data_IF_992351051156
#
_entry.id   IF_992351051156
#
_cell.length_a   1.000
_cell.length_b   1.000
_cell.length_c   1.000
_cell.angle_alpha   90.00
_cell.angle_beta   90.00
_cell.angle_gamma   90.00
#
_symmetry.space_group_name_H-M   'P 1'
#
loop_
_entity.id
_entity.type
_entity.pdbx_description
1 polymer ?
#
# COMPACT_ATOMS: atom_id res chain seq x y z
N UNK A 1 1.68 -12.40 26.85
CA UNK A 1 1.02 -11.10 26.00
C UNK A 1 -0.37 -11.14 25.84
N UNK A 2 -1.54 -10.38 26.74
CA UNK A 2 -2.86 -10.57 26.56
C UNK A 2 -3.35 -9.70 25.39
N UNK A 3 -3.60 -10.68 23.78
CA UNK A 3 -4.54 -10.31 23.13
C UNK A 3 -5.54 -9.48 23.26
N UNK A 4 -5.65 -8.28 22.83
CA UNK A 4 -6.60 -7.53 23.22
C UNK A 4 -7.51 -7.80 22.22
N UNK A 5 -8.82 -7.77 22.34
CA UNK A 5 -10.36 -7.84 21.05
C UNK A 5 -10.39 -7.09 20.56
N UNK A 6 -10.72 -6.99 19.73
CA UNK A 6 -11.19 -5.29 18.84
C UNK A 6 -12.33 -4.49 19.07
N UNK A 7 -13.11 -5.12 20.20
CA UNK A 7 -13.85 -4.24 20.88
C UNK A 7 -13.43 -3.34 22.24
N UNK A 8 -12.34 -4.34 22.89
CA UNK A 8 -11.18 -3.37 23.66
C UNK A 8 -10.74 -2.34 23.22
N UNK A 9 -10.12 -2.71 21.88
CA UNK A 9 -9.43 -1.55 21.31
C UNK A 9 -10.65 -0.48 20.95
N UNK A 10 -11.56 -0.50 20.47
CA UNK A 10 -12.69 0.29 20.10
C UNK A 10 -12.71 1.90 20.50
N UNK A 11 -12.43 2.72 20.07
CA UNK A 11 -12.80 4.43 20.49
C UNK A 11 -14.10 4.60 20.51
N UNK A 12 -14.41 5.54 21.83
CA UNK A 12 -15.35 6.47 21.73
C UNK A 12 -15.50 7.01 20.26
N UNK A 13 -16.96 7.54 20.01
CA UNK A 13 -17.27 7.92 18.61
C UNK A 13 -17.16 9.45 18.50
N UNK A 14 -16.68 10.12 20.09
CA UNK A 14 -16.78 11.49 20.42
C UNK A 14 -14.97 11.89 20.24
N UNK A 15 -13.94 10.47 20.58
CA UNK A 15 -13.07 10.89 20.90
C UNK A 15 -12.06 12.14 19.79
N UNK A 16 -12.44 11.47 18.45
CA UNK A 16 -11.72 11.78 17.45
C UNK A 16 -11.96 13.61 17.47
N UNK A 17 -13.21 14.12 18.24
CA UNK A 17 -13.41 15.59 18.39
C UNK A 17 -12.86 16.21 19.36
N UNK A 18 -12.16 15.50 19.86
CA UNK A 18 -11.25 16.22 21.29
C UNK A 18 -10.12 17.00 20.70
N UNK A 19 -9.57 16.61 19.63
CA UNK A 19 -8.42 16.82 19.26
C UNK A 19 -8.56 18.08 18.04
N UNK A 20 -7.42 18.94 17.87
CA UNK A 20 -7.74 19.95 16.62
C UNK A 20 -7.33 18.96 15.49
N UNK A 21 -8.60 19.42 14.45
CA UNK A 21 -8.34 18.50 13.22
C UNK A 21 -6.88 19.02 12.39
N UNK A 22 -5.85 18.32 12.08
CA UNK A 22 -4.88 18.73 11.22
C UNK A 22 -5.17 18.61 9.48
N UNK A 23 -3.96 19.37 8.87
CA UNK A 23 -4.10 19.01 7.75
C UNK A 23 -3.87 17.62 7.30
N UNK A 24 -4.60 17.02 6.36
CA UNK A 24 -4.35 15.64 5.62
C UNK A 24 -3.98 15.49 4.32
N UNK A 25 -3.12 15.05 3.78
CA UNK A 25 -2.57 14.69 2.21
C UNK A 25 -4.23 14.23 1.71
N UNK A 26 -4.06 14.18 0.64
CA UNK A 26 -4.97 13.91 -0.05
C UNK A 26 -4.74 12.24 -0.29
N UNK A 27 -5.42 11.24 -0.09
CA UNK A 27 -5.19 9.33 -0.30
C UNK A 27 -4.54 9.76 -2.00
N UNK A 28 -3.33 9.25 -1.76
CA UNK A 28 -2.63 8.77 -3.18
C UNK A 28 -2.59 7.40 -3.66
N UNK A 29 -2.41 6.88 -5.09
CA UNK A 29 -2.83 5.41 -5.85
C UNK A 29 -1.05 4.93 -5.77
N UNK A 30 -1.56 3.71 -5.20
CA UNK A 30 -0.31 3.01 -4.74
C UNK A 30 -0.46 1.39 -5.56
N UNK A 31 0.76 1.17 -7.25
CA UNK A 31 0.17 0.03 -7.81
C UNK A 31 1.21 -0.93 -7.37
N UNK A 32 0.80 -1.96 -7.44
CA UNK A 32 1.11 -2.92 -7.26
C UNK A 32 1.63 -4.17 -8.71
N UNK A 33 2.49 -4.56 -9.17
CA UNK A 33 2.37 -5.11 -10.14
C UNK A 33 1.68 -6.33 -10.26
N UNK A 34 1.01 -6.77 -11.97
CA UNK A 34 0.59 -8.53 -11.89
C UNK A 34 1.45 -8.98 -11.36
N UNK A 35 0.94 -10.26 -10.92
CA UNK A 35 1.54 -11.92 -10.53
C UNK A 35 2.89 -12.35 -11.26
N UNK A 36 2.92 -11.93 -13.34
CA UNK A 36 3.60 -12.02 -13.88
C UNK A 36 3.48 -11.00 -14.90
N UNK A 37 4.71 -11.03 -15.60
CA UNK A 37 5.05 -9.45 -16.03
C UNK A 37 6.04 -10.56 -17.41
N UNK A 38 5.85 -9.28 -18.44
CA UNK A 38 6.47 -9.53 -19.65
C UNK A 38 7.25 -8.52 -20.04
N UNK A 39 8.19 -8.51 -21.08
CA UNK A 39 9.09 -7.63 -21.83
C UNK A 39 8.12 -6.19 -22.04
N UNK A 40 7.04 -6.17 -22.47
CA UNK A 40 6.33 -5.20 -22.92
C UNK A 40 5.56 -4.84 -21.61
N UNK A 41 5.78 -4.56 -20.17
CA UNK A 41 4.93 -4.27 -18.98
C UNK A 41 6.10 -2.96 -18.75
N UNK A 42 6.89 -2.60 -19.20
CA UNK A 42 7.47 -1.07 -19.29
C UNK A 42 6.76 -0.13 -19.94
N UNK A 43 6.20 -0.30 -20.83
CA UNK A 43 5.08 0.11 -21.48
C UNK A 43 3.98 0.21 -21.30
N UNK A 44 3.35 -0.86 -20.41
CA UNK A 44 2.79 -0.84 -19.77
C UNK A 44 2.09 0.39 -18.44
N UNK A 45 3.39 -0.23 -17.87
CA UNK A 45 4.04 0.86 -16.62
C UNK A 45 3.97 2.54 -17.10
N UNK A 46 4.63 2.54 -17.79
CA UNK A 46 4.30 3.90 -18.78
C UNK A 46 2.86 4.61 -19.10
N UNK A 47 2.25 3.84 -19.64
CA UNK A 47 1.28 4.08 -19.80
C UNK A 47 -0.08 4.24 -18.25
N UNK A 48 0.16 3.56 -17.69
CA UNK A 48 -0.29 3.55 -16.25
C UNK A 48 0.02 5.14 -15.24
N UNK A 49 1.31 5.84 -15.36
CA UNK A 49 1.77 6.37 -14.90
C UNK A 49 1.34 7.69 -15.71
N UNK A 50 1.20 7.87 -16.99
CA UNK A 50 0.53 8.98 -17.84
C UNK A 50 -1.09 8.95 -17.86
N UNK A 51 -1.88 8.01 -16.84
CA UNK A 51 -3.25 7.74 -16.08
C UNK A 51 -3.12 9.33 -15.30
N UNK A 52 -2.59 9.18 -14.45
CA UNK A 52 -2.69 10.05 -13.09
C UNK A 52 -1.34 9.78 -12.28
N UNK A 53 -1.47 10.93 -10.56
CA UNK A 53 -0.36 10.77 -9.90
C UNK A 53 -0.47 9.43 -9.43
N UNK A 54 0.62 8.60 -9.39
CA UNK A 54 1.09 7.71 -8.56
C UNK A 54 2.22 7.57 -7.89
N UNK A 55 1.96 7.12 -6.06
CA UNK A 55 2.84 7.47 -5.04
C UNK A 55 3.82 6.33 -4.93
N UNK A 56 3.62 5.26 -5.78
CA UNK A 56 4.25 3.87 -5.51
C UNK A 56 4.10 3.23 -6.17
N UNK A 57 5.11 2.34 -6.76
CA UNK A 57 4.75 0.78 -7.67
C UNK A 57 5.65 0.14 -6.62
N UNK A 58 5.19 -0.80 -6.44
CA UNK A 58 5.03 -2.03 -5.94
C UNK A 58 5.99 -3.60 -7.18
N UNK A 59 6.80 -3.93 -7.09
CA UNK A 59 6.73 -4.93 -7.84
C UNK A 59 6.57 -6.06 -6.76
N UNK A 60 5.88 -7.03 -7.30
CA UNK A 60 5.33 -8.30 -6.88
C UNK A 60 5.69 -9.26 -8.08
N UNK A 61 6.50 -10.14 -8.05
CA UNK A 61 6.56 -11.39 -9.00
C UNK A 61 6.15 -12.43 -7.90
N UNK A 62 5.74 -13.56 -7.98
CA UNK A 62 5.87 -14.88 -7.46
C UNK A 62 6.68 -15.97 -8.26
N UNK A 63 6.88 -16.76 -7.45
CA UNK A 63 7.52 -17.72 -8.61
C UNK A 63 8.60 -17.55 -9.13
N UNK A 64 9.51 -16.31 -9.18
CA UNK A 64 10.59 -16.19 -10.28
C UNK A 64 11.59 -16.14 -8.98
N UNK A 65 13.28 -16.19 -9.29
CA UNK A 65 14.41 -16.20 -8.51
C UNK A 65 14.26 -14.47 -8.32
N UNK A 66 15.31 -14.66 -7.93
CA UNK A 66 15.53 -12.63 -7.41
C UNK A 66 16.88 -12.50 -8.40
N UNK A 67 17.31 -13.05 -9.43
CA UNK A 67 17.97 -12.97 -10.27
C UNK A 67 17.28 -12.47 -11.49
N UNK A 68 15.76 -13.43 -11.95
CA UNK A 68 15.25 -12.64 -12.84
C UNK A 68 14.62 -12.11 -12.17
N UNK A 69 13.98 -11.42 -11.12
CA UNK A 69 12.80 -10.36 -10.30
C UNK A 69 14.12 -9.20 -10.79
N UNK A 70 15.87 -9.56 -9.89
CA UNK A 70 16.43 -7.95 -10.54
C UNK A 70 16.40 -7.49 -11.80
N UNK A 71 16.63 -8.55 -12.41
CA UNK A 71 16.33 -7.97 -14.38
C UNK A 71 15.37 -6.99 -14.70
N UNK A 72 13.96 -7.84 -14.36
CA UNK A 72 12.71 -7.13 -14.56
C UNK A 72 12.43 -5.69 -13.71
N UNK A 73 13.37 -5.89 -12.41
CA UNK A 73 13.14 -4.63 -11.92
C UNK A 73 13.80 -3.40 -12.35
N UNK A 74 14.87 -3.61 -13.06
CA UNK A 74 15.70 -2.26 -13.76
C UNK A 74 15.11 -1.49 -14.28
N UNK A 75 14.80 -1.31 -15.62
CA UNK A 75 14.30 -0.57 -16.72
C UNK A 75 12.85 -0.57 -15.86
N UNK A 76 12.24 -0.61 -14.61
CA UNK A 76 11.00 -0.19 -14.06
C UNK A 76 11.27 0.45 -13.01
N UNK A 77 12.58 0.35 -12.15
CA UNK A 77 13.15 1.31 -11.04
C UNK A 77 13.89 2.29 -12.10
N UNK A 78 14.00 2.89 -13.22
CA UNK A 78 14.47 3.53 -13.53
C UNK A 78 12.79 4.20 -14.34
N UNK A 79 12.04 3.57 -14.88
CA UNK A 79 10.64 5.16 -15.05
C UNK A 79 10.26 5.29 -13.92
N UNK A 80 10.21 4.47 -12.99
CA UNK A 80 9.44 5.21 -11.46
C UNK A 80 10.48 6.05 -11.25
N UNK A 81 11.48 5.85 -10.81
CA UNK A 81 12.88 7.31 -10.93
C UNK A 81 12.74 8.66 -11.91
N UNK A 82 12.29 8.44 -12.81
CA UNK A 82 11.73 9.23 -13.83
C UNK A 82 10.76 9.86 -13.86
N UNK A 83 9.62 9.19 -13.09
CA UNK A 83 8.38 9.61 -13.13
C UNK A 83 7.75 10.23 -11.48
N UNK A 84 9.32 10.49 -10.43
CA UNK A 84 8.99 10.48 -9.27
C UNK A 84 8.13 9.81 -8.29
N UNK A 85 8.12 8.08 -8.51
CA UNK A 85 7.16 7.15 -7.99
C UNK A 85 8.13 6.40 -7.24
N UNK A 86 7.76 6.14 -5.98
CA UNK A 86 8.95 5.25 -5.35
C UNK A 86 7.90 4.18 -5.81
N UNK A 87 10.00 3.30 -6.11
CA UNK A 87 9.69 2.03 -6.65
C UNK A 87 9.94 0.66 -5.22
N UNK A 88 9.21 -0.12 -5.33
CA UNK A 88 8.86 -1.07 -3.60
C UNK A 88 9.32 -2.23 -4.04
N UNK A 89 10.05 -2.73 -3.24
CA UNK A 89 10.42 -4.54 -3.44
C UNK A 89 9.45 -5.58 -2.80
N UNK A 90 8.76 -6.03 -3.20
CA UNK A 90 7.88 -7.30 -2.56
C UNK A 90 8.63 -8.19 -1.50
N UNK A 91 8.70 -8.50 -0.10
CA UNK A 91 9.27 -9.19 0.68
C UNK A 91 10.49 -9.57 0.74
N UNK A 92 11.66 -9.24 0.09
CA UNK A 92 13.00 -9.34 -0.22
C UNK A 92 13.63 -8.34 0.36
N UNK A 93 14.26 -8.07 1.67
CA UNK A 93 14.90 -7.12 2.48
C UNK A 93 16.01 -6.74 1.32
N UNK A 94 17.33 -8.29 1.55
CA UNK A 94 18.20 -8.12 0.67
C UNK A 94 17.91 -7.92 -0.77
N UNK A 95 17.13 -8.20 -1.57
CA UNK A 95 17.09 -7.49 -3.13
C UNK A 95 16.80 -6.22 -3.06
N UNK A 96 15.79 -5.59 -1.95
CA UNK A 96 15.56 -4.41 -1.79
C UNK A 96 17.00 -3.69 -1.79
N UNK A 97 17.55 -4.06 -0.97
CA UNK A 97 19.30 -3.38 -0.42
C UNK A 97 20.07 -3.15 -1.70
N UNK A 98 20.06 -4.44 -2.21
CA UNK A 98 20.74 -4.63 -3.92
C UNK A 98 20.26 -3.81 -5.19
N UNK A 99 19.18 -3.48 -5.03
CA UNK A 99 18.87 -2.94 -5.99
C UNK A 99 18.84 -1.32 -5.44
N UNK A 100 19.12 -0.70 -4.75
CA UNK A 100 19.34 0.59 -4.06
C UNK A 100 17.31 1.02 -4.09
N UNK A 101 16.06 -0.22 -3.86
CA UNK A 101 14.97 0.22 -4.06
C UNK A 101 14.66 1.43 -2.95
N UNK A 102 13.83 2.30 -3.11
CA UNK A 102 12.84 3.09 -2.27
C UNK A 102 12.27 2.63 -1.09
N UNK A 103 11.95 1.53 -1.44
CA UNK A 103 11.21 0.38 -0.10
C UNK A 103 11.38 -1.20 -0.92
N UNK A 104 10.81 -1.51 0.73
CA UNK A 104 10.60 -2.77 0.78
C UNK A 104 8.87 -2.94 1.56
N UNK A 105 8.18 -4.10 1.04
CA UNK A 105 6.83 -4.45 1.55
C UNK A 105 6.79 -5.51 2.05
N UNK A 106 6.59 -6.04 3.07
CA UNK A 106 6.80 -7.33 4.07
C UNK A 106 5.07 -8.01 4.59
N UNK A 107 5.28 -8.94 4.26
CA UNK A 107 4.36 -9.50 5.00
C UNK A 107 4.59 -10.16 6.49
N UNK A 108 3.59 -10.92 6.90
CA UNK A 108 3.57 -11.36 8.36
C UNK A 108 4.89 -12.30 8.30
N UNK A 109 5.41 -13.20 7.23
CA UNK A 109 6.12 -14.19 7.31
C UNK A 109 7.68 -14.16 6.60
N UNK A 110 8.15 -12.59 5.79
CA UNK A 110 8.42 -12.05 5.52
C UNK A 110 10.17 -11.42 6.38
N UNK A 111 9.85 -11.61 7.26
CA UNK A 111 11.14 -11.45 8.08
C UNK A 111 10.51 -9.84 9.30
N UNK A 112 11.25 -9.60 9.89
CA UNK A 112 11.25 -8.41 11.66
C UNK A 112 11.34 -7.28 10.87
N UNK A 113 10.37 -6.20 10.74
CA UNK A 113 10.82 -4.84 10.43
C UNK A 113 11.82 -4.01 10.44
N UNK A 114 12.39 -4.58 12.29
CA UNK A 114 13.11 -4.02 13.22
C UNK A 114 14.77 -4.32 12.55
N UNK A 115 14.51 -5.78 12.11
CA UNK A 115 16.15 -6.10 11.45
C UNK A 115 16.04 -6.00 9.95
N UNK A 116 14.70 -5.46 9.24
CA UNK A 116 15.16 -4.91 7.79
C UNK A 116 15.35 -3.37 8.27
N UNK A 117 14.71 -2.60 9.22
CA UNK A 117 16.16 -1.26 9.72
C UNK A 117 17.15 -1.22 9.80
N UNK A 118 17.37 -2.57 10.48
CA UNK A 118 18.71 -2.11 10.66
C UNK A 118 19.64 -2.17 9.19
N UNK A 119 19.47 -2.85 8.53
CA UNK A 119 19.97 -3.66 7.01
C UNK A 119 19.99 -2.46 6.00
N UNK A 120 18.31 -1.64 5.77
CA UNK A 120 18.30 -0.93 5.34
C UNK A 120 18.43 0.98 5.27
N UNK A 121 18.54 0.99 6.82
CA UNK A 121 19.23 2.11 7.30
C UNK A 121 18.10 3.35 7.22
N UNK A 122 17.40 4.43 7.78
CA UNK A 122 16.53 5.05 8.12
C UNK A 122 16.15 5.81 6.78
N UNK A 123 16.25 5.70 5.49
CA UNK A 123 16.11 6.36 4.40
C UNK A 123 15.04 4.95 3.60
N UNK A 124 15.42 4.15 3.50
CA UNK A 124 14.45 3.11 2.65
C UNK A 124 13.39 2.82 3.53
N UNK A 125 11.72 2.67 2.90
CA UNK A 125 10.68 2.67 2.89
C UNK A 125 10.58 1.40 3.69
N UNK A 126 9.90 0.65 4.97
CA UNK A 126 9.18 -0.39 4.99
C UNK A 126 7.68 -0.05 5.43
N UNK A 127 7.04 -1.32 4.50
CA UNK A 127 5.87 -1.38 4.43
C UNK A 127 5.15 -2.94 5.43
N UNK A 128 4.54 -2.97 6.34
CA UNK A 128 3.96 -4.19 6.57
C UNK A 128 2.15 -4.62 6.38
N UNK A 129 2.44 -5.93 5.91
CA UNK A 129 0.94 -6.23 5.96
C UNK A 129 0.55 -6.44 6.89
N UNK A 130 -0.60 -5.91 8.00
CA UNK A 130 -1.24 -6.11 9.14
C UNK A 130 -2.66 -6.53 9.14
N UNK A 131 -2.83 -7.01 7.99
CA UNK A 131 -4.36 -8.08 7.51
C UNK A 131 -5.42 -7.21 7.66
N UNK A 132 -6.56 -7.49 9.10
CA UNK A 132 -6.97 -6.73 10.12
C UNK A 132 -7.12 -6.78 11.07
N UNK A 133 -5.77 -6.50 12.13
CA UNK A 133 -5.21 -6.70 12.99
C UNK A 133 -4.97 -5.66 13.32
N UNK A 134 -5.32 -4.60 14.27
CA UNK A 134 -4.53 -3.58 14.77
C UNK A 134 -3.30 -3.35 16.19
N UNK A 135 -3.68 -5.01 16.34
CA UNK A 135 -2.28 -4.96 16.91
C UNK A 135 -1.14 -5.22 16.44
N UNK A 136 -1.12 -6.12 14.96
CA UNK A 136 0.15 -6.14 14.42
C UNK A 136 0.52 -4.71 13.95
N UNK A 137 -0.58 -3.93 13.51
CA UNK A 137 -0.12 -2.40 13.23
C UNK A 137 0.71 -1.85 14.06
N UNK A 138 0.09 -1.72 14.94
CA UNK A 138 0.74 -1.30 16.60
C UNK A 138 1.94 -1.75 16.54
N UNK A 139 2.73 -3.01 16.92
CA UNK A 139 3.99 -3.99 16.67
C UNK A 139 4.79 -3.39 15.60
N UNK A 140 4.08 -3.78 14.17
CA UNK A 140 5.28 -3.08 13.25
C UNK A 140 5.30 -1.31 13.23
N UNK A 141 4.63 -0.74 13.92
CA UNK A 141 5.10 0.65 14.01
C UNK A 141 6.12 0.98 14.96
N UNK A 142 5.92 -0.22 15.97
CA UNK A 142 6.73 -0.36 17.10
C UNK A 142 8.30 -0.55 16.44
N UNK A 143 7.85 -1.65 15.64
CA UNK A 143 9.76 -1.90 14.75
C UNK A 143 9.81 -1.20 13.93
N UNK A 144 9.20 -0.24 13.50
CA UNK A 144 9.99 1.05 12.56
C UNK A 144 9.60 0.63 11.08
N UNK A 145 8.38 0.55 10.93
CA UNK A 145 7.59 0.83 9.75
C UNK A 145 7.27 1.83 9.54
N UNK A 146 7.04 2.43 8.31
CA UNK A 146 7.17 3.99 7.68
C UNK A 146 5.28 3.89 6.93
N UNK A 147 4.88 2.92 6.96
CA UNK A 147 3.72 2.30 6.80
C UNK A 147 2.69 0.62 6.98
N UNK A 148 1.47 0.99 7.05
CA UNK A 148 0.56 -0.59 7.54
C UNK A 148 -0.22 -0.61 6.67
N UNK A 149 -0.66 -1.67 5.99
CA UNK A 149 -1.22 -2.28 5.43
C UNK A 149 -2.49 -3.11 5.54
N UNK A 150 -3.84 -2.50 5.39
CA UNK A 150 -5.34 -3.09 6.06
C UNK A 150 -5.40 -3.89 4.92
N UNK A 151 -5.75 -5.00 5.11
CA UNK A 151 -7.13 -5.81 3.85
C UNK A 151 -6.59 -7.20 3.47
N UNK A 152 -7.54 -7.89 3.26
CA UNK A 152 -8.40 -7.44 2.08
C UNK A 152 -9.59 -7.06 2.53
N UNK A 153 -9.93 -5.81 1.91
CA UNK A 153 -11.18 -5.40 1.90
C UNK A 153 -12.52 -5.73 1.18
N UNK A 154 -11.87 -6.31 0.21
CA UNK A 154 -12.70 -7.48 -1.06
C UNK A 154 -12.10 -8.04 -1.66
N UNK A 155 -13.38 -9.36 -1.87
CA UNK A 155 -12.69 -10.33 -3.06
C UNK A 155 -11.59 -9.81 -4.12
N UNK A 156 -10.52 -10.71 -3.98
CA UNK A 156 -9.44 -10.73 -4.93
C UNK A 156 -8.83 -12.10 -5.08
N UNK A 157 -8.40 -12.30 -6.52
CA UNK A 157 -8.07 -12.66 -7.50
C UNK A 157 -6.87 -12.91 -7.03
N UNK A 158 -5.71 -12.14 -6.29
CA UNK A 158 -4.39 -11.80 -6.17
C UNK A 158 -3.50 -12.75 -5.29
N UNK A 159 -4.54 -12.89 -4.02
CA UNK A 159 -3.67 -13.90 -3.03
C UNK A 159 -5.22 -13.84 -2.27
N UNK A 160 -5.55 -15.19 -2.17
CA UNK A 160 -6.35 -16.06 -1.25
C UNK A 160 -5.94 -15.20 0.37
N UNK A 161 -6.90 -14.95 0.84
CA UNK A 161 -6.60 -14.60 2.46
C UNK A 161 -8.34 -14.49 3.51
N UNK A 162 -8.62 -15.06 4.13
CA UNK A 162 -9.73 -15.09 5.51
C UNK A 162 -9.84 -13.94 5.55
N UNK A 163 -8.65 -12.74 5.94
CA UNK A 163 -8.56 -11.43 6.28
C UNK A 163 -9.34 -10.48 5.67
N UNK A 164 -10.59 -9.95 6.69
CA UNK A 164 -11.51 -8.73 5.97
C UNK A 164 -11.89 -7.76 7.07
N UNK A 165 -11.16 -6.84 6.83
CA UNK A 165 -11.29 -5.76 7.52
C UNK A 165 -12.56 -4.99 7.15
N UNK A 166 -13.03 -4.33 8.34
CA UNK A 166 -14.00 -3.42 8.10
C UNK A 166 -13.57 -2.12 7.53
N UNK A 167 -13.69 -0.98 7.40
CA UNK A 167 -13.35 0.34 6.50
C UNK A 167 -13.02 1.10 7.84
N UNK A 168 -13.89 0.83 9.12
CA UNK A 168 -13.83 1.66 10.88
C UNK A 168 -12.42 1.35 10.19
N UNK A 169 -11.52 0.31 10.52
CA UNK A 169 -10.44 0.22 11.19
C UNK A 169 -9.27 1.10 10.45
N UNK A 170 -9.28 2.17 9.42
CA UNK A 170 -8.98 3.01 8.82
C UNK A 170 -9.12 4.09 9.45
N UNK A 171 -10.46 4.43 9.86
CA UNK A 171 -10.80 5.38 10.55
C UNK A 171 -9.95 5.27 11.79
N UNK A 172 -9.95 4.41 12.85
CA UNK A 172 -9.20 4.42 13.59
C UNK A 172 -7.93 4.38 14.12
N UNK A 173 -7.11 3.46 13.32
CA UNK A 173 -5.82 4.01 12.73
C UNK A 173 -5.32 5.07 12.40
N UNK A 174 -6.11 6.38 11.89
CA UNK A 174 -5.46 7.70 11.83
C UNK A 174 -5.95 8.60 12.56
N UNK A 175 -6.85 8.17 13.48
CA UNK A 175 -6.98 9.15 14.60
C UNK A 175 -6.58 8.53 15.69
N UNK A 176 -5.48 7.64 15.98
CA UNK A 176 -4.64 7.66 16.79
C UNK A 176 -3.27 7.58 16.33
N UNK A 177 -2.65 7.39 15.39
CA UNK A 177 -1.62 7.13 14.73
C UNK A 177 -1.67 8.24 13.61
N UNK A 178 0.17 8.56 12.94
CA UNK A 178 0.40 9.41 12.38
C UNK A 178 0.70 8.87 10.86
N UNK A 179 1.44 7.40 11.78
CA UNK A 179 2.18 6.29 10.43
C UNK A 179 1.24 6.04 9.40
N UNK A 180 1.44 6.54 8.18
CA UNK A 180 0.26 6.31 7.30
C UNK A 180 0.06 4.99 7.21
N UNK A 181 -1.33 4.46 6.79
CA UNK A 181 -2.23 3.73 6.13
C UNK A 181 -2.38 3.07 4.76
N UNK A 182 -2.37 1.88 4.58
CA UNK A 182 -2.53 1.37 3.25
C UNK A 182 -3.75 0.31 3.13
N UNK A 183 -4.77 0.94 1.89
CA UNK A 183 -6.16 0.29 2.11
C UNK A 183 -5.89 -0.61 0.77
N UNK A 184 -6.13 -2.10 1.25
CA UNK A 184 -5.40 -3.03 -0.05
C UNK A 184 -6.32 -4.24 -0.13
N UNK A 185 -6.90 -4.91 -1.16
CA UNK A 185 -7.29 -5.78 -2.02
C UNK A 185 -8.86 -5.91 -2.31
N UNK A 186 -8.81 -6.16 -3.65
CA UNK A 186 -10.31 -5.96 -4.60
C UNK A 186 -10.55 -4.90 -4.82
N UNK A 187 -9.71 -3.98 -4.85
CA UNK A 187 -10.01 -2.16 -4.91
C UNK A 187 -10.42 -2.14 -6.31
N UNK A 188 -11.15 -1.50 -6.52
CA UNK A 188 -11.70 -0.67 -7.80
C UNK A 188 -11.93 0.82 -7.83
N UNK A 189 -12.40 1.20 -8.61
CA UNK A 189 -13.03 3.15 -8.99
C UNK A 189 -14.05 2.91 -8.24
N UNK A 190 -15.22 1.99 -8.79
CA UNK A 190 -16.45 1.67 -8.29
C UNK A 190 -16.46 1.19 -6.42
N UNK A 191 -15.58 0.96 -6.05
CA UNK A 191 -15.80 0.76 -4.66
C UNK A 191 -14.55 1.28 -3.57
N UNK A 192 -13.83 2.34 -4.41
CA UNK A 192 -12.64 2.92 -3.67
C UNK A 192 -13.23 3.99 -1.99
N UNK A 193 -14.11 4.43 -3.36
CA UNK A 193 -14.70 6.10 -2.31
C UNK A 193 -15.53 5.65 -0.42
N UNK A 194 -15.75 4.86 -0.73
CA UNK A 194 -15.26 4.52 1.42
C UNK A 194 -14.02 4.17 2.01
N UNK A 195 -13.22 3.83 1.16
CA UNK A 195 -12.00 3.73 1.96
C UNK A 195 -11.43 4.50 2.37
N UNK A 196 -11.40 5.89 1.03
CA UNK A 196 -10.68 7.20 1.37
C UNK A 196 -11.75 7.84 2.18
N UNK A 197 -13.30 7.73 2.28
CA UNK A 197 -14.02 8.74 2.98
C UNK A 197 -13.50 8.31 4.83
N UNK A 198 -13.16 6.88 4.76
CA UNK A 198 -12.90 5.96 6.20
C UNK A 198 -11.66 6.42 6.55
N UNK A 199 -10.53 7.17 5.78
CA UNK A 199 -9.11 7.37 5.72
C UNK A 199 -7.96 6.76 5.32
N UNK A 200 -8.17 6.09 4.95
CA UNK A 200 -6.89 5.41 3.73
C UNK A 200 -5.77 6.16 3.09
N UNK A 201 -4.58 6.40 3.40
CA UNK A 201 -3.97 7.44 2.80
C UNK A 201 -3.36 7.29 1.73
N UNK A 202 -3.21 5.82 1.08
CA UNK A 202 -3.03 4.94 -0.07
C UNK A 202 -4.27 3.80 -0.34
N UNK A 203 -4.16 3.45 -1.66
CA UNK A 203 -4.99 2.81 -2.15
C UNK A 203 -4.02 1.69 -2.96
N UNK A 204 -4.13 0.52 -2.28
CA UNK A 204 -2.90 -0.04 -3.27
C UNK A 204 -3.79 -1.21 -4.29
N UNK A 205 -3.54 -1.32 -5.73
CA UNK A 205 -4.15 -1.85 -6.51
C UNK A 205 -3.54 -2.45 -7.31
N UNK A 206 -4.23 -3.36 -7.93
CA UNK A 206 -3.29 -4.10 -9.16
C UNK A 206 -4.46 -4.72 -10.02
N UNK A 207 -4.98 -5.69 -10.63
CA UNK A 207 -5.91 -6.22 -11.39
C UNK A 207 -6.93 -5.23 -12.09
N UNK A 208 -7.45 -4.13 -10.96
CA UNK A 208 -8.24 -2.44 -11.35
C UNK A 208 -7.76 -1.95 -12.15
N UNK A 209 -6.61 -2.16 -12.56
CA UNK A 209 -5.74 -1.21 -13.70
C UNK A 209 -5.43 -2.50 -14.48
N UNK A 210 -4.07 -2.98 -14.12
CA UNK A 210 -3.43 -3.89 -15.43
C UNK A 210 -4.63 -4.70 -16.33
N UNK A 211 -5.60 -5.19 -15.62
CA UNK A 211 -7.18 -5.78 -16.27
C UNK A 211 -8.08 -4.71 -16.89
N UNK A 212 -7.65 -3.41 -16.68
CA UNK A 212 -8.82 -2.23 -17.04
C UNK A 212 -9.27 -2.80 -18.86
N UNK A 213 -10.48 -2.79 -19.24
CA UNK A 213 -10.59 -2.59 -20.83
C UNK A 213 -9.82 -1.96 -21.51
N UNK A 214 -9.82 -0.80 -21.59
CA UNK A 214 -9.40 0.46 -21.95
C UNK A 214 -8.09 0.72 -21.98
N UNK A 215 -7.09 -0.26 -20.91
CA UNK A 215 -5.67 -0.02 -20.83
C UNK A 215 -5.93 0.56 -19.26
N UNK A 216 -4.16 0.37 -19.12
CA UNK A 216 -3.69 0.48 -17.74
C UNK A 216 -3.78 2.36 -17.22
N UNK A 217 -3.55 2.65 -18.32
CA UNK A 217 -3.79 4.27 -18.30
C UNK A 217 -5.35 4.74 -17.65
N UNK A 218 -6.42 4.16 -18.56
CA UNK A 218 -7.65 4.39 -18.30
C UNK A 218 -8.17 3.81 -16.90
N UNK A 219 -7.62 3.04 -16.80
CA UNK A 219 -7.65 2.15 -15.41
C UNK A 219 -7.35 3.10 -13.89
N UNK A 220 -5.64 3.83 -14.21
CA UNK A 220 -5.43 4.82 -13.14
C UNK A 220 -5.91 6.13 -13.12
N UNK A 221 -6.64 7.09 -14.33
CA UNK A 221 -7.48 8.22 -14.95
C UNK A 221 -9.12 7.48 -14.29
N UNK A 222 -9.53 6.76 -13.75
CA UNK A 222 -10.73 6.44 -13.18
C UNK A 222 -10.71 6.51 -11.73
N UNK A 223 -9.51 6.12 -10.98
CA UNK A 223 -8.98 6.53 -9.86
C UNK A 223 -8.76 7.75 -9.63
N UNK A 224 -8.02 8.89 -10.64
CA UNK A 224 -7.74 9.77 -10.40
C UNK A 224 -9.00 10.49 -9.92
N UNK A 225 -9.58 10.58 -10.61
CA UNK A 225 -11.18 10.96 -10.45
C UNK A 225 -11.55 10.67 -9.36
N UNK A 226 -12.36 9.63 -8.91
CA UNK A 226 -12.42 8.93 -7.43
C UNK A 226 -11.95 9.93 -6.27
N UNK A 227 -10.28 9.56 -6.26
CA UNK A 227 -9.65 10.51 -5.33
C UNK A 227 -9.62 12.26 -4.82
N UNK A 228 -10.01 12.55 -6.37
CA UNK A 228 -10.42 14.13 -6.64
C UNK A 228 -11.51 14.41 -5.79
N UNK A 229 -12.90 13.26 -6.00
CA UNK A 229 -13.97 13.53 -5.90
C UNK A 229 -13.77 13.05 -4.06
N UNK A 230 -13.19 12.88 -3.85
CA UNK A 230 -13.59 11.85 -2.79
C UNK A 230 -12.48 12.89 -1.04
N UNK A 231 -12.45 13.47 -0.49
CA UNK A 231 -10.85 14.14 0.13
C UNK A 231 -11.58 13.57 1.55
N UNK A 232 -10.20 13.16 1.93
CA UNK A 232 -10.11 12.07 2.79
C UNK A 232 -10.76 13.05 4.17
N UNK A 233 -11.20 12.31 5.57
CA UNK A 233 -11.19 13.51 6.44
C UNK A 233 -9.97 14.16 7.10
N UNK A 234 -10.35 14.75 7.65
CA UNK A 234 -9.27 15.92 8.59
C UNK A 234 -8.66 14.50 9.53
N UNK A 235 -7.16 14.56 10.00
CA UNK A 235 -6.77 14.15 11.16
C UNK A 235 -7.28 14.38 12.14
N UNK A 236 -7.60 13.56 12.91
CA UNK A 236 -8.04 14.26 14.46
C UNK A 236 -6.08 14.47 15.31
#
# INVERSE_FOLDING_TARGET
MTDFTDEELALDPQFAAQFEQGFRPACQLYLISPPAIDAAFVDRLAAALDGGRVAAFQLRLKGMDEVEIARAAEPLQKLCAERDVAFIINDSVALAQRLGADGVHLGQGDGDPKDARKLLGPKVQIGVTCHDSRHLAMEAGEAGADYVAFGAFYPTMTKETMHRPEPSILGWWTTLFELPCVAIGGITADNAAPLVAAGADFLAVSGAVWNHPAGPRAGVAAFADVLASNPPPPRA
#
